data_IF_787337635877
#
_entry.id   IF_787337635877
#
_cell.length_a   1.000
_cell.length_b   1.000
_cell.length_c   1.000
_cell.angle_alpha   90.00
_cell.angle_beta   90.00
_cell.angle_gamma   90.00
#
_symmetry.space_group_name_H-M   'P 1'
#
loop_
_entity.id
_entity.type
_entity.pdbx_description
1 polymer ?
#
# COMPACT_ATOMS: atom_id res chain seq x y z
N UNK A 1 -17.87 2.21 10.01
CA UNK A 1 -17.24 0.30 8.71
C UNK A 1 -17.86 -0.99 9.35
N UNK A 2 -18.57 -1.28 8.14
CA UNK A 2 -19.51 -2.58 8.30
C UNK A 2 -18.65 -3.86 8.89
N UNK A 3 -18.61 -4.68 10.02
CA UNK A 3 -18.16 -5.75 10.40
C UNK A 3 -17.77 -6.59 9.00
N UNK A 4 -18.81 -6.23 8.13
CA UNK A 4 -19.08 -7.42 6.94
C UNK A 4 -17.96 -7.89 6.12
N UNK A 5 -17.80 -6.35 5.76
CA UNK A 5 -16.19 -6.16 4.82
C UNK A 5 -14.96 -7.01 4.94
N UNK A 6 -14.85 -6.57 5.95
CA UNK A 6 -13.50 -6.78 6.47
C UNK A 6 -13.34 -8.17 7.49
N UNK A 7 -14.17 -9.29 7.69
CA UNK A 7 -14.22 -10.52 7.51
C UNK A 7 -14.68 -11.21 6.01
N UNK A 8 -14.50 -10.45 5.11
CA UNK A 8 -14.19 -11.00 4.05
C UNK A 8 -12.12 -10.80 3.52
N UNK A 9 -11.58 -10.02 4.65
CA UNK A 9 -10.29 -9.87 4.25
C UNK A 9 -9.60 -10.55 5.20
N UNK A 10 -10.29 -11.49 6.35
CA UNK A 10 -9.50 -11.77 7.54
C UNK A 10 -8.67 -13.25 6.91
N UNK A 11 -9.51 -14.03 6.15
CA UNK A 11 -7.83 -15.01 5.46
C UNK A 11 -6.94 -14.61 4.99
N UNK A 12 -6.26 -12.96 4.61
CA UNK A 12 -5.43 -12.50 3.57
C UNK A 12 -4.56 -11.95 4.64
N UNK A 13 -5.36 -11.67 6.04
CA UNK A 13 -4.86 -11.21 7.43
C UNK A 13 -3.77 -12.32 7.99
N UNK A 14 -2.15 -11.51 8.13
CA UNK A 14 -1.55 -12.36 9.22
C UNK A 14 -2.27 -12.87 10.83
N UNK A 15 -3.00 -11.42 10.91
CA UNK A 15 -3.18 -11.22 12.37
C UNK A 15 -4.98 -11.70 12.47
N UNK A 16 -5.36 -11.77 13.48
CA UNK A 16 -7.08 -11.75 13.78
C UNK A 16 -8.06 -10.96 13.61
N UNK A 17 -7.23 -9.39 13.77
CA UNK A 17 -7.66 -8.32 13.38
C UNK A 17 -7.24 -6.96 12.66
N UNK A 18 -7.92 -6.02 12.35
CA UNK A 18 -7.38 -5.16 11.61
C UNK A 18 -6.14 -4.25 12.41
N UNK A 19 -6.32 -4.39 13.53
CA UNK A 19 -4.83 -3.70 14.79
C UNK A 19 -4.30 -4.87 14.17
N UNK A 20 -4.00 -5.71 14.33
CA UNK A 20 -3.28 -6.73 14.25
C UNK A 20 -2.34 -7.10 13.71
N UNK A 21 -2.96 -7.12 12.18
CA UNK A 21 -2.96 -7.00 11.12
C UNK A 21 -1.75 -5.42 10.32
N UNK A 22 -2.42 -4.43 11.06
CA UNK A 22 -1.80 -3.40 10.94
C UNK A 22 -0.61 -3.06 12.35
N UNK A 23 -0.50 -3.84 13.28
CA UNK A 23 0.36 -3.86 14.12
C UNK A 23 1.81 -5.12 13.66
N UNK A 24 1.55 -6.26 12.91
CA UNK A 24 2.18 -6.77 11.73
C UNK A 24 3.24 -6.08 10.96
N UNK A 25 2.63 -5.08 10.25
CA UNK A 25 2.89 -4.41 9.02
C UNK A 25 3.91 -2.69 10.19
N UNK A 26 3.29 -2.44 11.02
CA UNK A 26 3.94 -1.54 11.72
C UNK A 26 5.64 -1.93 11.78
N UNK A 27 5.27 -3.29 12.66
CA UNK A 27 6.43 -3.67 12.73
C UNK A 27 7.63 -3.82 12.14
N UNK A 28 7.16 -4.17 10.29
CA UNK A 28 8.26 -4.13 9.56
C UNK A 28 8.33 -2.71 9.19
N UNK A 29 7.95 -1.66 9.65
CA UNK A 29 7.97 -0.16 9.23
C UNK A 29 7.62 0.91 10.32
N UNK A 30 8.35 0.51 11.54
CA UNK A 30 8.30 0.74 12.89
C UNK A 30 9.79 2.31 12.32
N UNK A 31 10.74 2.07 11.71
CA UNK A 31 11.71 2.77 11.68
C UNK A 31 11.56 4.41 10.88
N UNK A 32 11.52 5.41 11.13
CA UNK A 32 10.64 6.68 10.20
C UNK A 32 11.29 7.04 9.17
N UNK A 33 12.49 6.80 8.85
CA UNK A 33 13.09 6.79 7.05
C UNK A 33 12.56 5.44 6.39
N UNK A 34 12.39 4.04 7.18
CA UNK A 34 12.19 3.18 6.18
C UNK A 34 10.42 3.28 5.46
N UNK A 35 9.47 4.16 6.68
CA UNK A 35 8.45 4.35 6.33
C UNK A 35 8.34 5.45 5.36
N UNK A 36 9.24 6.85 5.28
CA UNK A 36 9.37 7.40 4.39
C UNK A 36 9.66 7.02 3.36
N UNK A 37 10.90 6.05 2.98
CA UNK A 37 11.17 6.07 1.89
C UNK A 37 10.10 4.69 1.49
N UNK A 38 9.17 3.90 1.87
CA UNK A 38 8.52 3.24 1.74
C UNK A 38 6.79 4.24 0.86
N UNK A 39 6.51 5.39 1.80
CA UNK A 39 5.67 6.14 1.73
C UNK A 39 5.77 7.26 0.05
N UNK A 40 7.03 7.51 -0.40
CA UNK A 40 7.53 7.71 -1.35
C UNK A 40 7.74 6.93 -2.76
N UNK A 41 7.99 5.63 -2.64
CA UNK A 41 7.75 4.99 -3.22
C UNK A 41 6.14 4.18 -3.92
N UNK A 42 5.56 4.11 -2.89
CA UNK A 42 4.28 3.17 -3.36
C UNK A 42 3.70 4.23 -4.34
N UNK A 43 3.38 5.88 -4.38
CA UNK A 43 2.94 6.05 -4.99
C UNK A 43 2.94 5.79 -7.18
N UNK A 44 4.47 5.64 -6.64
CA UNK A 44 5.51 5.58 -8.06
C UNK A 44 5.04 3.44 -8.46
N UNK A 45 4.80 3.16 -7.46
CA UNK A 45 4.55 1.47 -7.68
C UNK A 45 3.23 1.32 -8.04
N UNK A 46 2.40 1.65 -7.56
CA UNK A 46 0.89 1.68 -8.05
C UNK A 46 0.82 2.66 -9.55
N UNK A 47 1.07 3.29 -9.22
CA UNK A 47 0.96 4.40 -10.84
C UNK A 47 1.91 4.03 -11.97
N UNK A 48 3.30 2.86 -12.00
CA UNK A 48 3.32 1.97 -12.81
C UNK A 48 2.89 1.24 -13.13
N UNK A 49 2.34 0.54 -12.45
CA UNK A 49 0.98 -1.14 -12.46
C UNK A 49 -0.33 -0.53 -13.17
N UNK A 50 -0.73 0.78 -12.72
CA UNK A 50 -1.39 1.62 -13.85
C UNK A 50 -1.15 1.70 -15.23
N UNK A 51 0.01 2.25 -15.31
CA UNK A 51 0.59 2.57 -16.70
C UNK A 51 0.55 1.26 -17.22
N UNK A 52 1.56 0.20 -16.93
CA UNK A 52 1.28 -1.13 -17.98
C UNK A 52 -0.08 -1.75 -17.66
N UNK A 53 -0.92 -1.62 -17.64
CA UNK A 53 -2.31 -1.89 -17.50
C UNK A 53 -2.85 -1.68 -18.65
N UNK A 54 -2.95 -0.01 -18.35
CA UNK A 54 -3.05 1.22 -19.67
C UNK A 54 -2.51 0.73 -20.74
N UNK A 55 -1.59 0.58 -20.81
CA UNK A 55 -0.45 0.27 -22.02
C UNK A 55 -1.00 -1.36 -22.75
N UNK A 56 -1.15 -2.14 -21.89
CA UNK A 56 -1.68 -2.84 -22.67
C UNK A 56 -3.38 -3.04 -22.93
N UNK A 57 -4.39 -2.52 -21.93
CA UNK A 57 -5.92 -2.44 -22.57
C UNK A 57 -6.30 -1.27 -20.77
N UNK A 58 -6.47 0.18 -21.78
CA UNK A 58 -7.27 1.11 -20.72
C UNK A 58 -8.42 0.19 -19.96
N UNK A 59 -9.07 -0.81 -20.12
CA UNK A 59 -10.35 -1.20 -19.67
C UNK A 59 -9.64 -2.06 -18.52
N UNK A 60 -8.54 -2.61 -18.36
CA UNK A 60 -7.96 -3.73 -17.63
C UNK A 60 -6.98 -2.74 -16.09
N UNK A 61 -7.16 -1.08 -16.87
CA UNK A 61 -6.66 -0.47 -15.92
C UNK A 61 -7.77 0.21 -15.06
N UNK A 62 -8.49 0.23 -15.53
CA UNK A 62 -10.23 0.78 -14.71
C UNK A 62 -10.57 -0.28 -13.91
N UNK A 63 -10.64 -1.53 -14.29
CA UNK A 63 -10.95 -2.55 -13.61
C UNK A 63 -10.03 -3.19 -12.09
N UNK A 64 -8.36 -2.56 -12.87
CA UNK A 64 -7.90 -2.68 -11.58
C UNK A 64 -7.74 -1.74 -10.29
N UNK A 65 -8.26 -0.38 -11.41
CA UNK A 65 -8.57 0.62 -10.16
C UNK A 65 -9.85 0.54 -9.58
N UNK A 66 -10.31 0.25 -10.11
CA UNK A 66 -12.06 0.01 -9.50
C UNK A 66 -11.76 -1.07 -8.25
N UNK A 67 -10.99 -2.29 -8.64
CA UNK A 67 -10.54 -3.16 -7.58
C UNK A 67 -9.61 -2.66 -6.50
N UNK A 68 -9.01 -2.02 -6.92
CA UNK A 68 -7.74 -1.47 -5.85
C UNK A 68 -8.84 -0.76 -4.62
N UNK A 69 -9.43 0.36 -5.23
CA UNK A 69 -9.78 1.47 -4.47
C UNK A 69 -10.74 0.69 -3.54
N UNK A 70 -11.54 -0.47 -4.22
CA UNK A 70 -12.97 -1.05 -3.64
C UNK A 70 -12.31 -1.58 -2.15
N UNK A 71 -11.56 -2.48 -2.24
CA UNK A 71 -10.35 -3.36 -1.21
C UNK A 71 -9.82 -1.99 -0.66
N UNK A 72 -9.29 -1.31 -0.62
CA UNK A 72 -9.17 -0.20 0.17
C UNK A 72 -9.88 0.38 1.17
N UNK A 73 -10.93 0.50 0.38
CA UNK A 73 -12.48 1.06 0.94
C UNK A 73 -12.67 0.21 2.04
N UNK A 74 -12.80 -0.84 1.88
CA UNK A 74 -12.86 -1.66 3.05
C UNK A 74 -12.46 -2.15 4.26
N UNK A 75 -11.15 -2.27 4.03
CA UNK A 75 -9.82 -1.70 4.91
C UNK A 75 -9.86 -0.51 5.38
N UNK A 76 -10.41 0.60 5.04
CA UNK A 76 -10.33 2.22 5.32
C UNK A 76 -10.85 3.05 4.70
N UNK A 77 -12.15 3.40 4.62
CA UNK A 77 -12.53 4.19 3.43
C UNK A 77 -12.33 5.67 3.33
N UNK A 78 -11.81 6.38 4.35
CA UNK A 78 -10.84 7.65 4.49
C UNK A 78 -10.01 7.11 3.65
N UNK A 79 -8.93 6.15 3.30
CA UNK A 79 -7.73 6.17 2.21
C UNK A 79 -8.47 5.80 1.06
N UNK A 80 -9.53 4.90 1.23
CA UNK A 80 -9.69 4.40 -0.27
C UNK A 80 -10.30 5.39 -1.17
N UNK A 81 -11.23 6.57 -0.46
CA UNK A 81 -11.48 8.00 -1.11
C UNK A 81 -9.65 9.27 -1.35
N UNK A 82 -9.16 8.98 -0.06
CA UNK A 82 -7.63 9.48 -1.02
C UNK A 82 -7.39 8.60 -2.31
N UNK A 83 -7.34 7.72 -2.13
CA UNK A 83 -6.26 6.72 -3.33
C UNK A 83 -7.74 6.76 -4.71
N UNK A 84 -9.57 7.08 -4.80
CA UNK A 84 -9.90 7.14 -5.15
C UNK A 84 -8.99 8.78 -6.28
N UNK A 85 -9.22 10.12 -5.42
CA UNK A 85 -9.10 11.28 -5.61
C UNK A 85 -7.35 11.06 -5.96
N UNK A 86 -6.56 10.31 -6.12
CA UNK A 86 -4.97 10.66 -6.33
C UNK A 86 -5.00 10.05 -7.54
N UNK A 87 -5.78 9.15 -7.63
CA UNK A 87 -5.97 8.39 -8.93
C UNK A 87 -6.64 8.77 -10.04
N UNK A 88 -7.93 9.10 -9.59
CA UNK A 88 -8.70 10.47 -10.15
C UNK A 88 -7.55 11.38 -11.18
N UNK A 89 -7.03 12.00 -10.32
CA UNK A 89 -6.07 13.31 -10.52
C UNK A 89 -4.62 12.91 -11.64
N UNK A 90 -4.85 11.80 -11.20
CA UNK A 90 -3.60 10.81 -11.89
C UNK A 90 -4.03 10.68 -13.56
N UNK A 91 -4.99 10.05 -13.55
CA UNK A 91 -5.91 9.20 -14.29
C UNK A 91 -6.67 10.14 -15.47
N UNK A 92 -7.67 10.97 -14.83
CA UNK A 92 -8.46 12.14 -15.71
C UNK A 92 -7.51 12.89 -16.70
N UNK A 93 -5.99 13.01 -16.84
CA UNK A 93 -5.87 13.74 -17.48
C UNK A 93 -5.11 12.64 -18.45
N UNK A 94 -4.96 11.45 -18.14
CA UNK A 94 -3.94 10.89 -18.45
C UNK A 94 -4.56 10.16 -20.27
N UNK A 95 -5.85 10.60 -20.34
CA UNK A 95 -5.91 10.57 -21.84
C UNK A 95 -5.10 11.64 -22.92
N UNK A 96 -4.83 12.60 -22.20
CA UNK A 96 -3.36 13.76 -22.94
C UNK A 96 -2.29 13.26 -22.93
N UNK A 97 -1.61 11.81 -22.31
CA UNK A 97 -0.50 11.33 -22.22
C UNK A 97 -0.96 10.23 -23.33
N UNK A 98 -0.95 10.22 -24.09
CA UNK A 98 -1.23 8.60 -25.47
C UNK A 98 -0.07 8.07 -25.51
N UNK A 99 0.74 7.88 -24.56
CA UNK A 99 1.97 6.52 -24.85
C UNK A 99 1.40 5.20 -24.62
N UNK A 100 0.69 4.57 -25.37
CA UNK A 100 0.62 2.89 -25.29
C UNK A 100 1.76 2.17 -25.73
N UNK A 101 1.89 1.25 -25.27
CA UNK A 101 2.87 0.22 -25.71
C UNK A 101 4.02 -0.10 -25.34
N UNK A 102 4.69 -0.08 -25.82
CA UNK A 102 6.30 -1.15 -24.81
C UNK A 102 7.30 -0.12 -24.42
N UNK A 103 7.37 0.91 -24.95
CA UNK A 103 7.94 2.09 -24.71
C UNK A 103 7.54 2.63 -23.06
N UNK A 104 6.49 2.75 -22.89
CA UNK A 104 5.63 3.04 -21.80
C UNK A 104 5.99 2.23 -20.75
N UNK A 105 5.39 0.82 -21.24
CA UNK A 105 5.92 -0.48 -20.47
C UNK A 105 7.45 -0.69 -19.22
N UNK A 106 8.55 -0.39 -20.80
CA UNK A 106 10.17 0.12 -20.02
C UNK A 106 10.17 0.85 -19.05
N UNK A 107 9.52 1.79 -19.04
CA UNK A 107 10.05 3.13 -18.25
C UNK A 107 9.62 2.97 -16.32
N UNK A 108 7.65 2.11 -17.38
CA UNK A 108 7.16 1.78 -15.71
C UNK A 108 7.53 0.90 -15.05
N UNK A 109 8.50 -0.04 -15.81
CA UNK A 109 9.12 -0.80 -15.21
C UNK A 109 10.74 -0.52 -14.79
N UNK A 110 11.10 -0.02 -15.53
CA UNK A 110 12.16 1.15 -14.65
C UNK A 110 11.80 1.68 -13.15
N UNK A 111 10.66 2.59 -13.15
CA UNK A 111 10.00 3.29 -11.72
C UNK A 111 9.88 2.32 -11.19
N UNK A 112 9.32 0.95 -11.21
CA UNK A 112 9.05 -0.16 -10.38
C UNK A 112 10.36 -0.53 -9.67
N UNK A 113 11.25 -1.09 -10.15
CA UNK A 113 12.55 -1.74 -9.78
C UNK A 113 13.22 -0.45 -9.12
N UNK A 114 12.99 0.89 -9.34
CA UNK A 114 13.97 2.41 -8.75
C UNK A 114 12.80 2.25 -7.32
N UNK A 115 11.88 2.12 -7.11
CA UNK A 115 10.69 1.95 -6.15
C UNK A 115 11.06 1.00 -4.68
N UNK A 116 11.65 -0.35 -5.42
CA UNK A 116 11.54 -1.04 -4.80
C UNK A 116 12.93 -1.75 -4.51
N UNK A 117 13.96 -0.84 -5.12
CA UNK A 117 15.31 -0.69 -4.75
C UNK A 117 15.04 0.33 -3.46
N UNK A 118 14.45 1.52 -3.10
CA UNK A 118 14.19 2.16 -2.33
C UNK A 118 13.54 1.46 -1.02
N UNK A 119 12.72 0.86 -1.10
CA UNK A 119 11.80 0.18 0.07
C UNK A 119 12.95 -1.24 0.58
N UNK A 120 14.02 -1.81 -0.38
CA UNK A 120 14.76 -2.59 -0.01
C UNK A 120 15.80 -1.81 0.86
N UNK A 121 16.36 -0.62 -0.03
CA UNK A 121 17.37 0.33 1.18
C UNK A 121 16.59 0.48 2.53
N UNK A 122 15.37 0.64 2.86
CA UNK A 122 14.72 1.02 3.70
C UNK A 122 14.41 -0.02 4.80
N UNK A 123 14.22 -1.01 4.18
CA UNK A 123 14.15 -2.86 5.08
C UNK A 123 15.66 -3.08 5.59
N UNK A 124 16.46 -3.32 4.67
CA UNK A 124 17.84 -3.47 5.60
C UNK A 124 19.11 -2.31 6.22
N UNK A 125 18.84 -1.35 5.71
CA UNK A 125 20.11 0.23 6.45
C UNK A 125 18.96 0.35 7.36
N UNK A 126 17.80 0.24 7.40
CA UNK A 126 17.23 1.23 8.74
C UNK A 126 16.44 0.46 9.36
N UNK A 127 15.60 -0.36 8.95
CA UNK A 127 14.49 -1.30 9.61
C UNK A 127 15.78 -2.79 10.16
N UNK A 128 16.53 -2.69 9.97
CA UNK A 128 17.74 -3.88 9.80
C UNK A 128 16.67 -5.38 9.81
N UNK A 129 15.79 -5.50 9.07
CA UNK A 129 15.25 -6.79 8.77
C UNK A 129 14.80 -7.08 7.30
N UNK A 130 14.34 -8.00 7.21
CA UNK A 130 13.74 -8.20 5.72
C UNK A 130 12.33 -8.22 5.78
N UNK A 131 12.36 -7.24 4.50
CA UNK A 131 10.62 -7.47 4.10
C UNK A 131 10.24 -8.23 4.56
N UNK A 132 9.39 -8.01 4.62
CA UNK A 132 7.74 -9.37 4.86
C UNK A 132 7.02 -9.52 3.16
N UNK A 133 7.29 -10.28 2.79
CA UNK A 133 6.94 -10.38 1.48
C UNK A 133 5.62 -11.42 1.10
N UNK A 134 4.29 -10.40 1.72
CA UNK A 134 3.11 -11.53 1.51
C UNK A 134 2.76 -10.23 0.36
N UNK A 135 1.66 -10.72 -0.81
CA UNK A 135 1.35 -9.84 -2.00
C UNK A 135 0.33 -8.70 -1.36
N UNK A 136 -0.59 -9.73 -0.55
CA UNK A 136 -1.97 -9.46 -0.05
C UNK A 136 -1.75 -7.45 0.62
N UNK A 137 -0.33 -7.92 1.43
CA UNK A 137 0.20 -7.06 2.24
C UNK A 137 0.61 -5.72 1.40
N UNK A 138 1.56 -6.13 0.79
CA UNK A 138 2.79 -5.22 -0.33
C UNK A 138 1.39 -4.51 -1.11
N UNK A 139 0.33 -5.00 -1.44
CA UNK A 139 -0.55 -4.25 -2.64
C UNK A 139 -1.45 -3.86 -1.73
N UNK A 140 -2.30 -3.95 -0.50
CA UNK A 140 -3.25 -3.10 -0.08
C UNK A 140 -3.22 -2.90 1.41
N UNK A 141 -2.79 -3.44 1.89
CA UNK A 141 -2.45 -3.71 3.89
C UNK A 141 -1.15 -2.00 4.11
N UNK A 142 -0.60 -2.36 3.32
CA UNK A 142 1.16 -1.69 3.38
C UNK A 142 0.50 -0.27 3.02
N UNK A 143 -0.37 -0.08 1.84
CA UNK A 143 -0.72 1.06 1.19
C UNK A 143 -1.53 1.90 2.32
N UNK A 144 -2.47 1.18 2.23
CA UNK A 144 -3.69 1.55 3.05
C UNK A 144 -2.96 2.07 4.56
N UNK A 145 -2.19 1.07 5.57
CA UNK A 145 -1.46 1.72 6.78
C UNK A 145 -0.50 2.41 6.86
N UNK A 146 -0.01 3.19 5.36
CA UNK A 146 1.12 4.28 5.35
C UNK A 146 -0.11 5.42 5.10
N UNK A 147 -0.88 5.23 4.20
CA UNK A 147 -1.88 6.46 4.28
C UNK A 147 -2.97 6.38 5.10
N UNK A 148 -3.09 6.04 6.22
CA UNK A 148 -3.77 6.23 7.60
C UNK A 148 -2.74 6.85 7.95
N UNK A 149 -1.60 6.38 8.35
CA UNK A 149 -0.25 6.95 9.29
C UNK A 149 -0.50 8.75 8.40
N UNK A 150 -0.94 9.05 7.43
CA UNK A 150 -0.39 9.93 7.08
C UNK A 150 -1.62 10.94 7.44
N UNK A 151 -3.04 11.01 7.21
CA UNK A 151 -4.13 11.27 7.19
C UNK A 151 -4.89 11.27 8.64
N UNK A 152 -4.66 10.22 9.88
CA UNK A 152 -5.03 10.22 10.98
C UNK A 152 -4.09 10.83 12.47
N UNK A 153 -4.50 11.00 13.28
CA UNK A 153 -4.02 11.90 14.24
C UNK A 153 -3.59 10.34 15.37
N UNK A 154 -1.95 10.03 15.93
CA UNK A 154 -1.44 9.14 16.06
C UNK A 154 -1.96 8.98 17.11
N UNK A 155 -3.01 9.60 18.22
CA UNK A 155 -2.97 9.49 19.31
C UNK A 155 -4.43 9.11 19.93
N UNK A 156 -5.32 8.24 18.56
CA UNK A 156 -6.59 8.21 18.82
C UNK A 156 -6.62 6.40 18.83
N UNK A 157 -7.29 6.14 19.54
CA UNK A 157 -7.59 4.57 20.71
C UNK A 157 -7.33 3.91 19.15
N UNK A 158 -7.09 3.38 17.98
CA UNK A 158 -6.97 2.54 17.08
C UNK A 158 -5.49 2.22 17.20
N UNK A 159 -4.54 3.56 17.16
CA UNK A 159 -3.10 3.36 17.18
C UNK A 159 -2.42 2.74 18.12
N UNK A 160 -3.46 3.59 19.77
CA UNK A 160 -2.86 2.97 20.75
C UNK A 160 -2.94 1.40 20.50
N UNK A 161 -3.67 0.72 20.21
CA UNK A 161 -4.00 -0.85 20.01
C UNK A 161 -3.01 -1.59 18.94
N UNK A 162 -2.74 -0.55 17.70
CA UNK A 162 -1.59 -0.92 16.97
C UNK A 162 0.11 -1.08 17.31
N UNK A 163 -0.32 0.09 18.07
CA UNK A 163 0.89 -0.15 19.16
C UNK A 163 1.22 -1.37 19.79
N UNK A 164 0.44 -1.69 20.80
CA UNK A 164 0.06 -2.95 21.36
C UNK A 164 -0.05 -3.98 20.62
N UNK A 165 -0.09 -4.46 19.56
CA UNK A 165 -0.18 -5.61 18.39
C UNK A 165 1.19 -5.61 17.79
N UNK A 166 1.77 -4.59 17.88
CA UNK A 166 3.39 -4.66 17.17
C UNK A 166 4.61 -4.58 18.01
N UNK A 167 4.36 -4.40 19.31
CA UNK A 167 5.04 -5.46 20.38
C UNK A 167 4.74 -6.83 20.97
N UNK A 168 3.94 -7.17 20.60
CA UNK A 168 3.29 -8.86 20.26
C UNK A 168 4.40 -9.34 19.35
N UNK A 169 3.91 -8.94 18.23
CA UNK A 169 4.87 -9.19 17.11
C UNK A 169 6.68 -9.00 17.03
N UNK A 170 6.89 -8.03 17.56
CA UNK A 170 7.84 -8.03 18.34
C UNK A 170 8.82 -9.03 19.04
N UNK A 171 7.66 -9.67 19.86
CA UNK A 171 8.11 -10.71 20.81
C UNK A 171 7.70 -12.30 20.14
N UNK A 172 7.30 -12.28 18.86
CA UNK A 172 7.10 -13.69 18.29
C UNK A 172 8.08 -13.67 17.22
N UNK A 173 8.57 -12.75 16.84
CA UNK A 173 9.30 -12.66 15.26
C UNK A 173 11.11 -12.43 15.91
N UNK A 174 11.26 -12.05 16.88
CA UNK A 174 12.47 -11.90 17.72
C UNK A 174 13.23 -13.44 18.15
#
# INVERSE_FOLDING_TARGET
MTRIGLQLLHPFFKGNSLESEFGFVNYYHCHPINRLLHTIALPFLIFSLLSITYSIDYRLSLLFYAVYCTIISIINIKSGLAFIALFGLIFGPAKIFSSQGIITIFYALLIILAALILQIIGHYKFQKSAPAFRLFEAIFVTPTFLMMYLITIHNETFWNDVRKETNKWKQILK
#
